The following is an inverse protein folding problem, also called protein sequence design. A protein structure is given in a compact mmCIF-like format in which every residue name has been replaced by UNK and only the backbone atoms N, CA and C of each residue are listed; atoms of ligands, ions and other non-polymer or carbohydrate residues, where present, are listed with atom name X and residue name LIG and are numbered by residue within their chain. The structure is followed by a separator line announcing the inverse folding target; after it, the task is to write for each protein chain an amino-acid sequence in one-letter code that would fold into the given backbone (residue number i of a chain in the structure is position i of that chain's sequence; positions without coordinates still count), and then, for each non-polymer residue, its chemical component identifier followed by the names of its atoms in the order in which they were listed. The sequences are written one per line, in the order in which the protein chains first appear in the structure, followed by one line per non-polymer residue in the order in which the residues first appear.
data_IF_604308343588
#
_entry.id   IF_604308343588
#
_cell.length_a   1.000
_cell.length_b   1.000
_cell.length_c   1.000
_cell.angle_alpha   90.00
_cell.angle_beta   90.00
_cell.angle_gamma   90.00
#
_symmetry.space_group_name_H-M   'P 1'
#
loop_
_entity.id
_entity.type
_entity.pdbx_description
1 polymer ?
#
# COMPACT_ATOMS: atom_id res chain seq x y z
N UNK A 1 -13.94 -5.92 -9.89
CA UNK A 1 -13.53 -6.02 -11.28
C UNK A 1 -11.72 -5.13 -10.83
N UNK A 2 -10.71 -5.99 -10.94
CA UNK A 2 -9.15 -6.37 -10.82
C UNK A 2 -8.64 -4.99 -11.48
N UNK A 3 -8.26 -3.57 -10.93
CA UNK A 3 -7.78 -2.53 -11.79
C UNK A 3 -6.35 -3.05 -12.31
N UNK A 4 -6.24 -3.15 -13.63
CA UNK A 4 -5.18 -3.50 -14.70
C UNK A 4 -3.73 -2.50 -14.22
N UNK A 5 -2.68 -3.16 -14.59
CA UNK A 5 -1.51 -2.27 -14.29
C UNK A 5 -1.73 -1.00 -15.48
N UNK A 6 -1.50 0.29 -15.12
CA UNK A 6 -2.05 1.39 -15.93
C UNK A 6 -0.29 2.17 -15.72
N UNK A 7 0.07 2.55 -16.64
CA UNK A 7 1.18 3.42 -16.74
C UNK A 7 0.96 5.13 -17.09
N UNK A 8 1.58 5.89 -16.48
CA UNK A 8 1.62 7.57 -16.56
C UNK A 8 2.77 8.11 -16.59
N UNK A 9 3.19 9.51 -17.08
CA UNK A 9 3.88 9.97 -17.25
C UNK A 9 3.10 11.41 -16.84
N UNK A 10 3.30 11.96 -15.97
CA UNK A 10 2.46 13.04 -15.46
C UNK A 10 3.85 14.00 -14.93
N UNK A 11 3.91 14.95 -15.40
CA UNK A 11 4.87 15.92 -15.04
C UNK A 11 6.19 15.90 -14.71
N UNK A 12 6.59 15.11 -15.77
CA UNK A 12 7.74 14.30 -15.72
C UNK A 12 7.63 13.16 -14.90
N UNK A 13 7.27 12.76 -14.35
CA UNK A 13 7.69 11.57 -13.59
C UNK A 13 6.75 10.53 -14.33
N UNK A 14 7.44 9.38 -14.33
CA UNK A 14 6.99 7.95 -14.86
C UNK A 14 6.39 7.17 -14.04
N UNK A 15 5.08 7.05 -13.59
CA UNK A 15 4.79 6.05 -12.41
C UNK A 15 3.62 4.74 -12.51
N UNK A 16 3.44 3.69 -12.41
CA UNK A 16 3.25 2.64 -12.73
C UNK A 16 1.67 2.48 -11.34
N UNK A 17 0.62 2.37 -11.46
CA UNK A 17 -0.76 2.51 -10.75
C UNK A 17 -1.39 1.02 -11.45
N UNK A 18 -0.90 0.07 -10.46
CA UNK A 18 -1.25 -1.68 -10.14
C UNK A 18 -2.16 -1.91 -8.77
N UNK A 19 -2.66 -2.84 -8.95
CA UNK A 19 -3.12 -3.62 -8.15
C UNK A 19 -2.01 -4.56 -7.18
N UNK A 20 -1.95 -4.19 -5.75
CA UNK A 20 -0.81 -4.95 -4.97
C UNK A 20 -0.93 -6.39 -4.96
N UNK A 21 0.48 -6.72 -4.53
CA UNK A 21 0.68 -8.29 -4.98
C UNK A 21 0.77 -8.81 -3.57
N UNK A 22 1.30 -10.07 -3.21
CA UNK A 22 2.05 -10.60 -1.52
C UNK A 22 3.56 -10.12 -1.47
N UNK A 23 4.15 -9.81 -2.82
CA UNK A 23 5.87 -9.32 -2.78
C UNK A 23 5.51 -7.84 -2.48
N UNK A 24 4.66 -7.33 -2.20
CA UNK A 24 4.67 -5.18 -2.18
C UNK A 24 4.60 -5.29 -0.35
N UNK A 25 4.21 -6.63 -0.04
CA UNK A 25 3.79 -6.42 1.72
C UNK A 25 4.80 -5.79 2.04
N UNK A 26 6.12 -6.90 1.88
CA UNK A 26 7.03 -6.35 2.62
C UNK A 26 7.62 -4.76 2.55
N UNK A 27 7.93 -3.91 1.22
CA UNK A 27 7.99 -2.38 1.37
C UNK A 27 7.12 -1.95 1.87
N UNK A 28 5.19 -2.31 1.73
CA UNK A 28 4.76 -1.19 2.26
C UNK A 28 4.46 -1.51 4.06
N UNK A 29 5.15 -2.83 4.80
CA UNK A 29 5.38 -2.72 5.99
C UNK A 29 6.81 -1.58 6.40
N UNK A 30 7.69 -1.30 5.94
CA UNK A 30 8.39 -0.78 5.80
C UNK A 30 8.48 0.48 5.25
N UNK A 31 7.75 0.83 4.47
CA UNK A 31 7.57 2.22 4.06
C UNK A 31 6.14 2.31 5.40
N UNK A 32 4.99 2.27 5.89
CA UNK A 32 4.30 2.06 6.94
C UNK A 32 5.16 3.03 8.18
N UNK A 33 6.38 2.13 8.50
CA UNK A 33 7.15 2.54 9.44
C UNK A 33 7.40 4.21 9.81
N UNK A 34 8.07 3.79 8.17
CA UNK A 34 9.03 5.81 7.76
C UNK A 34 7.66 6.93 8.27
N UNK A 35 6.88 6.72 7.01
CA UNK A 35 5.30 7.65 7.12
C UNK A 35 4.50 7.55 8.36
N UNK A 36 4.82 6.46 9.41
CA UNK A 36 4.01 6.65 10.74
C UNK A 36 4.96 7.34 12.04
N UNK A 37 6.04 7.47 11.57
CA UNK A 37 7.39 9.08 12.13
C UNK A 37 7.28 9.98 10.95
N UNK A 38 6.63 10.65 10.67
CA UNK A 38 6.53 11.65 9.44
C UNK A 38 5.14 12.34 9.62
N UNK A 39 4.49 12.23 10.79
CA UNK A 39 2.97 13.59 10.51
C UNK A 39 3.02 14.63 12.02
N UNK A 40 3.29 16.01 11.17
CA UNK A 40 2.75 17.07 12.56
C UNK A 40 0.79 17.56 12.74
N UNK A 41 0.47 16.26 12.35
CA UNK A 41 -1.12 16.15 12.70
C UNK A 41 -1.73 15.19 12.53
N UNK A 42 -1.14 13.61 13.13
CA UNK A 42 -1.75 12.35 13.45
C UNK A 42 -1.42 12.47 15.19
N UNK A 43 -2.36 12.51 15.75
CA UNK A 43 -1.83 11.87 17.35
C UNK A 43 -1.83 10.78 17.66
N UNK A 44 -1.15 9.90 17.27
CA UNK A 44 -0.72 8.25 16.90
C UNK A 44 0.75 8.00 17.77
N UNK A 45 0.79 7.30 18.81
CA UNK A 45 2.07 7.26 19.12
C UNK A 45 3.13 5.86 18.46
N UNK A 46 4.11 6.24 17.76
CA UNK A 46 5.14 5.27 17.17
C UNK A 46 4.35 3.76 16.96
N UNK A 47 3.93 3.18 16.09
CA UNK A 47 4.35 1.80 16.20
C UNK A 47 2.28 1.14 16.64
N UNK A 48 1.60 2.79 16.50
CA UNK A 48 -0.03 2.38 16.72
C UNK A 48 -0.39 1.43 15.64
N UNK A 49 -1.11 0.28 15.58
CA UNK A 49 -2.09 -0.08 14.17
C UNK A 49 -0.53 -0.23 13.45
N UNK A 50 0.37 -0.66 13.43
CA UNK A 50 1.72 -1.42 12.75
C UNK A 50 0.89 -2.45 12.04
N UNK A 51 0.95 -2.22 10.47
CA UNK A 51 1.25 -3.40 9.90
C UNK A 51 2.09 -4.23 9.58
N UNK A 52 1.93 -5.47 9.72
CA UNK A 52 3.76 -6.37 9.77
C UNK A 52 3.36 -6.79 8.71
N UNK A 53 4.58 -7.26 7.92
CA UNK A 53 4.36 -7.72 6.52
C UNK A 53 3.36 -9.22 6.62
N UNK A 54 3.55 -10.21 7.26
CA UNK A 54 2.03 -10.92 7.38
C UNK A 54 0.89 -10.22 7.46
N UNK A 55 0.52 -9.08 8.04
CA UNK A 55 -0.78 -8.04 7.97
C UNK A 55 -0.87 -7.96 6.55
N UNK A 56 -0.49 -7.21 5.93
CA UNK A 56 -0.18 -6.97 4.67
C UNK A 56 -0.21 -8.06 3.75
N UNK A 57 0.12 -8.91 3.96
CA UNK A 57 -0.13 -10.38 3.26
C UNK A 57 -1.57 -10.77 3.11
N UNK A 58 -2.27 -10.30 4.04
CA UNK A 58 -3.39 -11.29 4.49
C UNK A 58 -4.83 -10.26 3.69
N UNK A 59 -4.30 -8.41 4.41
CA UNK A 59 -4.75 -7.72 3.28
C UNK A 59 -5.06 -7.49 2.01
N UNK A 60 -3.88 -7.59 1.25
CA UNK A 60 -3.73 -7.89 -0.17
C UNK A 60 -4.36 -9.03 -0.47
N UNK A 61 -4.19 -10.41 0.39
CA UNK A 61 -5.05 -11.46 0.20
C UNK A 61 -6.60 -11.05 -0.02
N UNK A 62 -7.00 -10.36 0.88
CA UNK A 62 -8.60 -10.02 0.97
C UNK A 62 -9.23 -9.37 0.47
N UNK A 63 -8.20 -7.79 -0.42
CA UNK A 63 -8.56 -7.24 -1.18
C UNK A 63 -8.31 -7.66 -2.42
N UNK A 64 -7.65 -9.07 -3.00
CA UNK A 64 -7.50 -9.68 -3.69
C UNK A 64 -8.80 -10.69 -3.99
N UNK A 65 -9.07 -11.04 -3.53
CA UNK A 65 -10.19 -11.80 -3.67
C UNK A 65 -12.11 -10.94 -3.56
N UNK A 66 -11.99 -9.64 -3.31
CA UNK A 66 -13.01 -8.87 -3.20
C UNK A 66 -13.31 -8.20 -4.71
N UNK A 67 -14.83 -8.35 -4.96
CA UNK A 67 -14.96 -7.84 -6.75
C UNK A 67 -14.93 -6.51 -6.85
N UNK A 68 -14.74 -5.29 -5.93
CA UNK A 68 -14.21 -4.13 -5.07
C UNK A 68 -12.90 -3.96 -4.33
N UNK A 69 -11.73 -4.19 -5.22
CA UNK A 69 -10.72 -4.04 -4.49
C UNK A 69 -9.73 -2.89 -4.82
N UNK A 70 -9.55 -2.29 -4.12
CA UNK A 70 -9.11 -0.30 -4.21
C UNK A 70 -7.61 -0.45 -3.47
N UNK A 71 -7.25 -1.41 -3.17
CA UNK A 71 -5.70 -1.79 -2.52
C UNK A 71 -4.50 -1.85 -3.84
N UNK A 72 -4.11 -0.57 -4.22
CA UNK A 72 -3.36 -0.23 -4.93
C UNK A 72 -1.54 0.26 -4.64
N UNK A 73 -0.82 0.20 -5.66
CA UNK A 73 0.27 0.59 -5.62
C UNK A 73 1.10 1.01 -6.64
N UNK A 74 2.03 1.79 -6.40
CA UNK A 74 2.96 3.15 -7.08
C UNK A 74 4.06 2.28 -7.63
#
# INVERSE_FOLDING_TARGET
MKTNQQEFDVKGISYIIRSAMDKDAKSLSEIRLQIDGETENLDREQGEAFIDTPGFERLIETDTRNSRNLFLVL
#
